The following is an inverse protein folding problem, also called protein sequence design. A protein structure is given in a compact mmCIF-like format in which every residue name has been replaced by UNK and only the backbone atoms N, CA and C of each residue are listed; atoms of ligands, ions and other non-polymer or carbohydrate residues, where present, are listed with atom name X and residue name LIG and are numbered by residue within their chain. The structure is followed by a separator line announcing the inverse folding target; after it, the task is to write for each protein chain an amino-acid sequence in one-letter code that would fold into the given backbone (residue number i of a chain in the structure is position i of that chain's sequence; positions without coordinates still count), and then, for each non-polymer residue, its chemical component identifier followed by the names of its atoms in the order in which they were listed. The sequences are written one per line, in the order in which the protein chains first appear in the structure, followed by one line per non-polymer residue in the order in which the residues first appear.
data_IF_368815842301
#
_entry.id   IF_368815842301
#
_cell.length_a   1.000
_cell.length_b   1.000
_cell.length_c   1.000
_cell.angle_alpha   90.00
_cell.angle_beta   90.00
_cell.angle_gamma   90.00
#
_symmetry.space_group_name_H-M   'P 1'
#
loop_
_entity.id
_entity.type
_entity.pdbx_description
1 polymer ?
#
# COMPACT_ATOMS: atom_id res chain seq x y z
N UNK A 1 0.30 -11.30 18.48
CA UNK A 1 1.52 -12.55 17.72
C UNK A 1 1.23 -13.75 17.30
N UNK A 2 -0.18 -13.82 17.47
CA UNK A 2 -0.97 -15.10 16.77
C UNK A 2 -0.41 -14.91 14.88
N UNK A 3 -1.15 -13.69 14.28
CA UNK A 3 -1.52 -12.91 13.26
C UNK A 3 0.37 -12.99 12.55
N UNK A 4 1.10 -12.41 13.51
CA UNK A 4 2.37 -12.50 12.59
C UNK A 4 3.35 -14.23 12.69
N UNK A 5 2.73 -14.68 13.16
CA UNK A 5 2.94 -16.27 13.92
C UNK A 5 2.93 -17.45 12.33
N UNK A 6 1.49 -16.85 11.85
CA UNK A 6 1.08 -16.98 10.44
C UNK A 6 1.43 -16.34 9.09
N UNK A 7 1.11 -15.27 9.36
CA UNK A 7 1.93 -14.53 8.50
C UNK A 7 3.50 -15.13 8.18
N UNK A 8 4.16 -15.80 8.88
CA UNK A 8 5.75 -16.15 8.69
C UNK A 8 5.80 -17.55 7.90
N UNK A 9 4.46 -18.00 7.82
CA UNK A 9 4.78 -19.32 6.82
C UNK A 9 4.88 -19.57 5.47
N UNK A 10 4.12 -18.29 4.52
CA UNK A 10 4.31 -17.93 3.78
C UNK A 10 6.04 -17.59 3.11
N UNK A 11 6.42 -17.89 1.62
CA UNK A 11 7.68 -17.68 1.21
C UNK A 11 6.95 -16.59 0.11
N UNK A 12 5.73 -16.43 -0.23
CA UNK A 12 5.22 -15.42 -1.07
C UNK A 12 3.39 -15.28 -0.68
N UNK A 13 3.61 -13.69 -0.93
CA UNK A 13 2.16 -13.14 -0.67
C UNK A 13 1.40 -13.01 -1.99
N UNK A 14 0.86 -13.54 -2.14
CA UNK A 14 -0.34 -13.49 -3.58
C UNK A 14 -1.18 -12.16 -3.11
N UNK A 15 -1.94 -11.70 -4.07
CA UNK A 15 -3.18 -11.17 -3.75
C UNK A 15 -4.10 -11.51 -2.94
N UNK A 16 -4.36 -12.46 -3.31
CA UNK A 16 -5.32 -13.59 -2.16
C UNK A 16 -5.52 -14.03 -0.58
N UNK A 17 -3.75 -14.06 -0.50
CA UNK A 17 -2.90 -14.86 0.83
C UNK A 17 -3.44 -12.75 1.46
N UNK A 18 -3.00 -11.56 0.86
CA UNK A 18 -2.86 -10.39 1.43
C UNK A 18 -4.19 -9.93 1.71
N UNK A 19 -5.18 -10.15 0.33
CA UNK A 19 -6.39 -10.32 0.81
C UNK A 19 -7.34 -10.42 2.22
N UNK A 20 -6.67 -12.06 2.33
CA UNK A 20 -7.07 -12.73 3.03
C UNK A 20 -6.95 -12.46 4.77
N UNK A 21 -5.59 -11.50 4.56
CA UNK A 21 -5.22 -11.58 6.07
C UNK A 21 -5.92 -10.21 6.56
N UNK A 22 -6.19 -9.39 5.82
CA UNK A 22 -6.85 -8.01 6.10
C UNK A 22 -5.71 -7.08 7.34
N UNK A 23 -6.73 -6.86 8.34
CA UNK A 23 -5.70 -5.96 9.62
C UNK A 23 -4.38 -6.52 10.01
N UNK A 24 -4.47 -8.13 9.93
CA UNK A 24 -3.27 -8.78 10.24
C UNK A 24 -2.24 -8.60 9.16
N UNK A 25 -2.32 -8.41 8.04
CA UNK A 25 -1.00 -7.71 7.30
C UNK A 25 -0.17 -6.09 8.20
N UNK A 26 -0.41 -6.07 8.99
CA UNK A 26 0.27 -5.03 9.81
C UNK A 26 1.70 -5.77 10.58
N UNK A 27 0.96 -7.23 10.77
CA UNK A 27 2.15 -8.10 11.45
C UNK A 27 3.42 -8.57 10.45
N UNK A 28 3.11 -7.81 9.03
CA UNK A 28 4.35 -8.31 7.79
C UNK A 28 5.28 -7.26 8.33
N UNK A 29 6.95 -8.04 8.19
CA UNK A 29 8.14 -7.00 8.30
C UNK A 29 8.08 -6.09 7.17
N UNK A 30 9.15 -5.15 6.98
CA UNK A 30 9.63 -5.04 5.65
C UNK A 30 9.88 -5.75 4.99
N UNK A 31 11.12 -6.57 5.33
CA UNK A 31 11.51 -8.03 4.55
C UNK A 31 10.41 -8.58 4.20
N UNK A 32 9.54 -8.63 4.39
CA UNK A 32 8.19 -9.70 3.61
C UNK A 32 8.07 -9.15 2.70
N UNK A 33 7.61 -7.57 3.08
CA UNK A 33 6.88 -6.34 1.89
C UNK A 33 7.65 -6.55 1.07
N UNK A 34 9.13 -6.27 1.50
CA UNK A 34 10.57 -6.19 0.18
C UNK A 34 10.14 -7.37 -0.93
N UNK A 35 10.62 -8.92 -0.55
CA UNK A 35 11.20 -9.70 -0.62
C UNK A 35 10.39 -10.74 -0.77
N UNK A 36 8.44 -10.75 -0.38
CA UNK A 36 7.90 -11.94 -0.27
C UNK A 36 6.08 -11.90 -1.02
N UNK A 37 6.58 -10.16 -1.62
CA UNK A 37 5.71 -9.63 -2.64
C UNK A 37 6.15 -9.40 -3.73
N UNK A 38 5.30 -10.34 -4.92
CA UNK A 38 5.94 -9.38 -6.11
C UNK A 38 5.36 -8.19 -6.48
N UNK A 39 6.13 -7.59 -7.51
CA UNK A 39 5.52 -6.27 -8.01
C UNK A 39 4.24 -6.39 -8.54
N UNK A 40 3.77 -7.36 -9.36
CA UNK A 40 2.48 -7.53 -9.91
C UNK A 40 1.40 -7.75 -8.88
N UNK A 41 1.86 -8.69 -7.90
CA UNK A 41 0.95 -8.73 -6.87
C UNK A 41 0.94 -7.85 -5.77
N UNK A 42 1.88 -6.74 -5.75
CA UNK A 42 1.71 -5.90 -4.87
C UNK A 42 0.63 -4.86 -5.53
N UNK A 43 0.79 -4.71 -6.50
CA UNK A 43 -0.09 -3.49 -7.48
C UNK A 43 -1.47 -4.05 -7.85
N UNK A 44 -1.69 -5.52 -7.61
CA UNK A 44 -2.85 -6.07 -7.50
C UNK A 44 -3.35 -6.60 -6.05
N UNK A 45 -3.23 -6.26 -5.14
CA UNK A 45 -3.29 -5.78 -3.94
C UNK A 45 -3.83 -4.36 -3.29
N UNK A 46 -2.83 -3.50 -4.02
CA UNK A 46 -3.31 -2.23 -3.50
C UNK A 46 -5.20 -1.64 -2.96
N UNK A 47 -5.91 -2.40 -3.47
CA UNK A 47 -7.32 -2.57 -2.77
C UNK A 47 -7.34 -2.44 -1.14
N UNK A 48 -6.46 -4.29 -1.69
CA UNK A 48 -7.16 -4.54 0.02
C UNK A 48 -5.63 -4.17 1.06
N UNK A 49 -4.89 -3.69 0.50
CA UNK A 49 -3.71 -3.13 1.69
C UNK A 49 -3.58 -1.93 1.51
N UNK A 50 -4.24 -0.86 0.90
CA UNK A 50 -5.38 0.49 1.36
C UNK A 50 -6.37 0.86 2.20
N UNK A 51 -7.10 -0.19 2.15
CA UNK A 51 -8.20 -0.69 3.40
C UNK A 51 -7.40 -0.88 4.92
N UNK A 52 -5.98 -1.50 4.91
CA UNK A 52 -5.17 -1.54 6.86
C UNK A 52 -5.18 -0.45 7.09
N UNK A 53 -5.10 -0.58 8.56
CA UNK A 53 -5.02 0.80 9.21
C UNK A 53 -3.71 -0.20 10.26
N UNK A 54 -2.75 1.11 10.94
CA UNK A 54 -2.26 1.19 11.49
C UNK A 54 -0.72 0.32 11.01
N UNK A 55 -0.40 0.74 9.73
CA UNK A 55 0.76 0.27 8.89
C UNK A 55 2.06 1.59 9.55
N UNK A 56 3.12 1.01 9.92
CA UNK A 56 3.77 1.84 10.57
C UNK A 56 4.75 2.07 9.50
N UNK A 57 5.42 4.01 9.74
CA UNK A 57 6.29 4.37 8.99
C UNK A 57 6.90 3.44 7.95
N UNK A 58 7.91 2.75 8.23
CA UNK A 58 8.81 1.98 7.57
C UNK A 58 7.96 1.02 6.63
N UNK A 59 6.36 0.59 6.77
CA UNK A 59 5.84 -0.23 6.36
C UNK A 59 5.26 -0.05 4.89
N UNK A 60 4.99 1.57 5.01
CA UNK A 60 4.06 1.85 4.76
C UNK A 60 4.73 2.33 3.42
N UNK A 61 6.25 2.89 3.96
CA UNK A 61 6.77 3.33 2.97
C UNK A 61 7.75 2.49 2.04
N UNK A 62 7.80 1.55 2.38
CA UNK A 62 8.34 0.10 2.02
C UNK A 62 7.15 -0.30 0.76
N UNK A 63 5.81 -0.35 1.53
CA UNK A 63 5.14 -0.86 0.48
C UNK A 63 4.85 0.10 -0.89
N UNK A 64 5.02 1.83 -0.46
CA UNK A 64 5.00 2.91 -1.45
C UNK A 64 5.85 3.22 -2.41
N UNK A 65 6.97 2.31 -1.75
CA UNK A 65 8.63 2.52 -2.81
C UNK A 65 8.94 1.74 -3.81
N UNK A 66 8.50 0.28 -3.24
CA UNK A 66 7.92 -0.96 -4.33
C UNK A 66 7.34 -0.37 -5.15
N UNK A 67 5.64 -0.28 -4.95
CA UNK A 67 4.90 -0.20 -5.65
C UNK A 67 5.23 1.31 -6.67
N UNK A 68 5.93 2.21 -6.35
CA UNK A 68 6.62 3.10 -7.36
C UNK A 68 7.31 3.06 -8.24
N UNK A 69 8.39 1.51 -7.63
CA UNK A 69 9.22 1.53 -8.37
C UNK A 69 9.25 0.29 -9.56
N UNK A 70 8.03 -0.47 -9.41
CA UNK A 70 7.46 -1.18 -10.34
C UNK A 70 6.74 -0.48 -11.52
N UNK A 71 6.89 0.93 -11.19
CA UNK A 71 6.01 1.41 -13.16
C UNK A 71 4.98 2.03 -12.24
N UNK A 72 4.12 1.90 -10.84
CA UNK A 72 2.55 2.44 -10.62
C UNK A 72 3.11 3.75 -10.79
N UNK A 73 1.83 4.50 -11.53
CA UNK A 73 1.69 5.96 -11.58
C UNK A 73 0.48 6.93 -11.48
N UNK A 74 0.76 7.40 -10.41
CA UNK A 74 -0.31 8.44 -9.51
C UNK A 74 -0.78 9.60 -10.57
N UNK A 75 -1.59 9.49 -11.58
CA UNK A 75 -1.35 10.60 -12.57
C UNK A 75 -3.29 11.10 -12.64
N UNK A 76 -4.29 10.85 -11.57
CA UNK A 76 -5.45 11.33 -11.33
C UNK A 76 -5.86 11.03 -10.10
N UNK A 77 -6.89 11.96 -9.38
CA UNK A 77 -7.38 11.62 -8.16
C UNK A 77 -7.56 10.35 -7.75
N UNK A 78 -7.95 9.31 -8.89
CA UNK A 78 -8.76 8.22 -8.51
C UNK A 78 -7.11 7.05 -7.83
N UNK A 79 -6.35 7.14 -8.59
CA UNK A 79 -5.05 6.52 -8.70
C UNK A 79 -4.43 6.90 -7.09
N UNK A 80 -4.33 8.18 -6.98
CA UNK A 80 -3.99 8.65 -5.23
C UNK A 80 -5.19 8.32 -4.47
N UNK A 81 -6.35 7.93 -4.71
CA UNK A 81 -7.55 7.52 -3.77
C UNK A 81 -7.58 5.99 -3.44
N UNK A 82 -6.93 5.34 -4.52
CA UNK A 82 -6.42 3.66 -4.29
C UNK A 82 -5.57 3.44 -2.76
N UNK A 83 -4.89 4.16 -3.09
CA UNK A 83 -3.75 3.84 -2.06
C UNK A 83 -4.61 3.64 -0.89
N UNK A 84 -5.47 4.78 -0.57
CA UNK A 84 -6.17 4.44 1.13
C UNK A 84 -4.87 4.67 1.70
N UNK A 85 -5.05 3.93 3.07
CA UNK A 85 -4.70 4.31 4.16
C UNK A 85 -2.95 4.49 4.07
N UNK A 86 -2.22 3.71 2.57
CA UNK A 86 -0.84 3.64 2.04
C UNK A 86 -0.37 5.00 1.65
N UNK A 87 -1.37 5.89 1.56
CA UNK A 87 -0.94 7.44 0.78
C UNK A 87 0.31 7.93 2.51
N UNK A 88 -0.06 7.54 3.59
CA UNK A 88 1.18 8.10 4.75
C UNK A 88 2.56 7.51 4.53
N UNK A 89 2.60 6.31 3.44
CA UNK A 89 4.01 6.06 2.88
C UNK A 89 4.52 6.86 1.83
N UNK A 90 3.94 8.21 1.16
CA UNK A 90 4.09 9.38 0.09
C UNK A 90 5.52 9.68 0.90
N UNK A 91 6.57 9.50 0.04
CA UNK A 91 7.62 10.42 0.20
C UNK A 91 7.65 12.10 -0.04
N UNK A 92 8.22 13.10 0.99
CA UNK A 92 8.26 14.42 0.72
C UNK A 92 7.86 15.12 -0.99
N UNK A 93 8.99 14.23 -1.77
CA UNK A 93 9.27 14.95 -2.95
C UNK A 93 8.29 14.28 -4.02
N UNK A 94 7.58 12.96 -3.57
CA UNK A 94 6.85 12.68 -4.24
C UNK A 94 5.40 13.51 -3.90
N UNK A 95 5.15 13.69 -2.97
CA UNK A 95 3.83 14.60 -2.76
C UNK A 95 3.94 15.54 -3.35
N UNK A 96 5.20 16.64 -3.05
CA UNK A 96 5.49 17.74 -4.17
C UNK A 96 5.41 17.62 -5.61
N UNK A 97 5.99 16.40 -5.60
CA UNK A 97 5.78 16.34 -7.64
C UNK A 97 4.13 15.94 -8.20
N UNK A 98 3.14 15.68 -7.44
CA UNK A 98 1.55 15.68 -7.11
C UNK A 98 1.47 16.45 -7.99
N UNK A 99 0.78 16.39 -9.25
CA UNK A 99 -0.37 17.92 -10.01
C UNK A 99 -1.20 18.82 -8.55
N UNK A 100 -1.54 19.55 -8.20
CA UNK A 100 -2.18 20.05 -7.53
C UNK A 100 -3.86 19.36 -7.80
N UNK A 101 -4.49 19.07 -9.02
CA UNK A 101 -5.35 19.11 -9.69
C UNK A 101 -5.49 17.51 -9.02
N UNK A 102 -4.60 16.30 -9.48
CA UNK A 102 -4.36 15.30 -8.69
C UNK A 102 -5.37 15.30 -6.99
N UNK A 103 -4.56 16.18 -6.29
CA UNK A 103 -4.96 15.70 -5.26
C UNK A 103 -6.29 16.91 -4.80
N UNK A 104 -6.51 17.38 -5.44
CA UNK A 104 -7.82 18.39 -5.89
C UNK A 104 -9.00 17.30 -5.82
N UNK A 105 -8.62 16.16 -6.99
CA UNK A 105 -9.70 15.57 -7.67
C UNK A 105 -9.73 14.79 -6.44
N UNK A 106 -8.54 14.18 -5.73
CA UNK A 106 -9.05 12.84 -4.72
C UNK A 106 -9.34 13.32 -3.84
N UNK A 107 -9.34 14.35 -3.36
CA UNK A 107 -10.49 14.85 -2.24
C UNK A 107 -12.12 14.97 -1.97
N UNK A 108 -12.08 14.88 -3.51
CA UNK A 108 -14.09 14.85 -3.63
C UNK A 108 -14.03 13.67 -3.64
N UNK A 109 -13.59 12.47 -3.89
CA UNK A 109 -13.60 10.94 -3.57
C UNK A 109 -13.95 10.44 -1.81
N UNK A 110 -15.24 10.06 -1.88
CA UNK A 110 -15.68 9.56 -0.54
C UNK A 110 -14.14 8.96 -0.33
N UNK A 111 -13.82 7.70 -0.71
CA UNK A 111 -12.70 6.74 -0.15
C UNK A 111 -11.40 7.51 0.36
N UNK A 112 -11.00 8.19 -0.14
CA UNK A 112 -10.24 9.30 0.02
C UNK A 112 -10.20 10.01 1.55
N UNK A 113 -11.20 10.55 1.95
CA UNK A 113 -11.50 11.07 2.82
C UNK A 113 -11.71 10.45 4.15
N UNK A 114 -11.73 9.18 4.43
CA UNK A 114 -12.01 8.53 5.70
C UNK A 114 -10.85 8.14 6.43
#
# INVERSE_FOLDING_TARGET
QVASSLVRKFEHFSPAILRALGQAAVGLSVSDIKNGISDEDLEASIPALGEVHGWNADQSSAIINKLLSSGYQITDGQSLAKLGSLVAGLNSSTLRSLSSKVVLEAIKLPEFVQ
#
